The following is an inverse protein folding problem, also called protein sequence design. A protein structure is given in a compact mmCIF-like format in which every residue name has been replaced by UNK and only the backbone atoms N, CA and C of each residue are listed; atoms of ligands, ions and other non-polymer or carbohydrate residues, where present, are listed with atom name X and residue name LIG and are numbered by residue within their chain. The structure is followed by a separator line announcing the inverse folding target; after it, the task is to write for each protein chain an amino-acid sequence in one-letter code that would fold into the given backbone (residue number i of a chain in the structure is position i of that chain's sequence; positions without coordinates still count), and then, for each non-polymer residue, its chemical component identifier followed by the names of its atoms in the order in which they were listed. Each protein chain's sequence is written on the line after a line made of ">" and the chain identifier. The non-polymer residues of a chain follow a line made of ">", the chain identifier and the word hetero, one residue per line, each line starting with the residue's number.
data_IF_804801907502
#
_entry.id   IF_804801907502
#
_cell.length_a   1.000
_cell.length_b   1.000
_cell.length_c   1.000
_cell.angle_alpha   90.00
_cell.angle_beta   90.00
_cell.angle_gamma   90.00
#
_symmetry.space_group_name_H-M   'P 1'
#
loop_
_entity.id
_entity.type
_entity.pdbx_description
1 polymer ?
#
# COMPACT_ATOMS: atom_id res chain seq x y z
N UNK A 1 11.77 -4.58 -3.29
CA UNK A 1 12.15 -3.70 -4.19
C UNK A 1 12.06 -2.46 -3.28
N UNK A 2 13.95 -1.95 -2.86
CA UNK A 2 14.17 -1.11 -1.78
C UNK A 2 14.01 -0.37 -1.73
N UNK A 3 13.95 0.57 -3.63
CA UNK A 3 14.02 1.51 -4.03
C UNK A 3 12.54 1.90 -3.52
N UNK A 4 11.31 1.31 -3.88
CA UNK A 4 10.05 1.58 -4.32
C UNK A 4 9.30 1.15 -2.68
N UNK A 5 10.13 0.88 -2.50
CA UNK A 5 9.11 0.28 -0.48
C UNK A 5 8.34 -1.04 -0.79
N UNK A 6 8.40 -1.57 -1.41
CA UNK A 6 7.75 -3.16 -1.88
C UNK A 6 7.90 -4.47 -1.80
N UNK A 7 7.69 -5.29 -1.52
CA UNK A 7 7.54 -6.69 -1.20
C UNK A 7 6.36 -7.56 -1.62
N UNK A 8 7.50 -8.20 -2.75
CA UNK A 8 6.43 -9.45 -2.80
C UNK A 8 6.13 -10.72 -1.51
N UNK A 9 5.38 -11.15 -1.84
CA UNK A 9 5.83 -12.77 -0.78
C UNK A 9 4.48 -14.02 -1.31
N UNK A 10 5.07 -15.08 -1.15
CA UNK A 10 4.34 -16.13 -1.66
C UNK A 10 4.04 -16.77 -0.43
N UNK A 11 2.44 -17.19 -0.35
CA UNK A 11 1.78 -17.98 0.59
C UNK A 11 1.12 -19.29 0.24
N UNK A 12 1.16 -20.05 1.14
CA UNK A 12 0.74 -21.04 0.93
C UNK A 12 -1.11 -21.05 1.68
N UNK A 13 -1.88 -20.30 0.85
CA UNK A 13 -3.43 -20.23 0.95
C UNK A 13 -4.17 -19.92 -0.33
N UNK A 14 -5.42 -19.97 -0.85
CA UNK A 14 -6.42 -19.64 -1.70
C UNK A 14 -6.93 -18.36 -1.11
N UNK A 15 -6.68 -17.36 -1.81
CA UNK A 15 -7.29 -15.93 -1.48
C UNK A 15 -9.04 -15.99 -1.69
N UNK A 16 -9.84 -15.06 -0.67
CA UNK A 16 -11.15 -15.23 -1.24
C UNK A 16 -11.81 -14.38 -2.36
N UNK A 17 -11.07 -12.97 -2.37
CA UNK A 17 -10.82 -12.16 -3.25
C UNK A 17 -10.22 -11.68 -3.82
N UNK A 18 -9.14 -11.10 -4.90
CA UNK A 18 -8.26 -10.79 -5.37
C UNK A 18 -8.23 -9.46 -5.94
N UNK A 19 -7.66 -8.24 -4.96
CA UNK A 19 -7.93 -7.03 -6.08
C UNK A 19 -7.06 -7.28 -7.20
N UNK A 20 -7.88 -5.86 -8.19
CA UNK A 20 -7.60 -6.12 -9.68
C UNK A 20 -6.72 -4.89 -9.69
N UNK A 21 -5.17 -4.47 -10.54
CA UNK A 21 -5.11 -3.31 -10.78
C UNK A 21 -5.18 -2.59 -11.82
N UNK A 22 -5.56 -1.29 -11.04
CA UNK A 22 -5.62 -0.42 -12.52
C UNK A 22 -4.47 -0.22 -13.61
N UNK A 23 -4.64 0.15 -15.08
CA UNK A 23 -3.68 0.53 -16.05
C UNK A 23 -3.58 2.19 -15.92
N UNK A 24 -4.89 2.11 -15.58
CA UNK A 24 -5.16 4.07 -15.69
C UNK A 24 -3.89 4.70 -14.85
N UNK A 25 -3.64 5.90 -15.57
CA UNK A 25 -2.77 6.66 -14.71
C UNK A 25 -4.11 7.36 -13.86
N UNK A 26 -3.53 7.64 -12.36
CA UNK A 26 -4.45 8.07 -11.38
C UNK A 26 -5.06 9.75 -11.85
N UNK A 27 -6.05 10.50 -11.39
CA UNK A 27 -6.54 11.38 -12.27
C UNK A 27 -7.03 12.02 -10.71
N UNK A 28 -6.11 13.53 -10.72
CA UNK A 28 -6.81 15.01 -9.55
C UNK A 28 -8.44 14.42 -9.31
N UNK A 29 -8.26 14.99 -7.93
CA UNK A 29 -10.14 14.50 -7.64
C UNK A 29 -10.36 13.33 -7.33
N UNK A 30 -9.66 12.08 -8.22
CA UNK A 30 -10.42 10.49 -7.81
C UNK A 30 -10.77 10.43 -6.75
N UNK A 31 -11.41 10.00 -6.58
CA UNK A 31 -12.35 9.41 -5.34
C UNK A 31 -11.68 7.64 -4.59
N UNK A 32 -10.91 7.58 -3.63
CA UNK A 32 -9.85 6.79 -3.34
C UNK A 32 -10.52 6.33 -2.13
N UNK A 33 -10.33 4.94 -1.35
CA UNK A 33 -10.66 4.40 -0.73
C UNK A 33 -9.34 3.53 -0.06
N UNK A 34 -8.82 3.59 0.64
CA UNK A 34 -7.48 3.00 1.78
C UNK A 34 -8.20 2.05 2.58
N UNK A 35 -7.65 0.38 2.48
CA UNK A 35 -8.15 -0.36 3.20
C UNK A 35 -7.02 -0.76 4.07
N UNK A 36 -7.31 -1.35 5.54
CA UNK A 36 -5.87 -1.89 6.12
C UNK A 36 -6.48 -2.35 7.57
N UNK A 37 -5.57 -2.32 8.35
CA UNK A 37 -5.72 -2.92 9.68
C UNK A 37 -4.84 -1.63 10.49
N UNK A 38 -5.32 -0.56 10.66
CA UNK A 38 -4.15 -0.14 11.57
C UNK A 38 -4.61 -0.41 13.41
N UNK A 39 -3.45 -0.41 13.89
CA UNK A 39 -2.70 -0.50 15.23
C UNK A 39 -3.26 -2.25 15.16
N UNK A 40 -3.29 -3.04 14.42
CA UNK A 40 -3.79 -4.27 14.58
C UNK A 40 -4.77 -5.02 14.80
N UNK A 41 -5.11 -6.28 15.17
CA UNK A 41 -6.26 -7.34 15.74
C UNK A 41 -6.65 -6.58 17.50
N UNK A 42 -5.84 -5.75 17.36
CA UNK A 42 -5.59 -5.64 19.08
C UNK A 42 -6.74 -4.08 19.39
N UNK A 43 -7.12 -3.32 18.88
CA UNK A 43 -8.22 -2.42 18.23
C UNK A 43 -9.53 -2.89 17.78
N UNK A 44 -9.12 -3.58 16.92
CA UNK A 44 -10.29 -4.64 16.34
C UNK A 44 -9.95 -5.80 15.08
N UNK A 45 -10.53 -6.83 14.77
CA UNK A 45 -10.60 -7.45 13.51
C UNK A 45 -10.97 -7.60 12.65
N UNK A 46 -11.76 -6.61 12.57
CA UNK A 46 -12.03 -5.91 11.33
C UNK A 46 -11.40 -4.75 10.10
N UNK A 47 -11.46 -5.11 9.39
CA UNK A 47 -10.72 -4.02 7.94
C UNK A 47 -11.09 -2.51 8.60
N UNK A 48 -10.84 -1.46 8.28
CA UNK A 48 -10.67 -0.19 8.43
C UNK A 48 -10.82 0.36 7.02
N UNK A 49 -11.62 1.03 6.92
CA UNK A 49 -11.57 1.94 5.65
C UNK A 49 -11.76 3.38 5.89
N UNK A 50 -10.66 4.35 5.12
CA UNK A 50 -10.44 5.46 4.74
C UNK A 50 -10.80 6.34 3.42
N UNK A 51 -11.84 7.20 3.03
CA UNK A 51 -11.88 7.53 1.87
C UNK A 51 -11.20 8.94 2.13
N UNK A 52 -10.95 9.63 0.80
CA UNK A 52 -10.33 10.88 0.50
C UNK A 52 -10.44 10.37 -0.96
N UNK A 53 -9.49 12.02 -1.41
CA UNK A 53 -9.28 11.85 -2.95
C UNK A 53 -7.54 11.85 -3.40
N UNK A 54 -7.56 11.75 -4.66
CA UNK A 54 -5.87 11.97 -4.61
C UNK A 54 -5.44 13.45 -5.43
N UNK A 55 -4.85 13.74 -4.72
CA UNK A 55 -4.51 14.96 -4.36
C UNK A 55 -3.01 15.64 -4.92
N UNK A 56 -2.28 14.59 -5.31
CA UNK A 56 -1.01 14.84 -6.26
C UNK A 56 -0.57 14.06 -7.09
N UNK A 57 -0.24 14.00 -8.41
CA UNK A 57 -0.06 12.74 -9.50
C UNK A 57 1.53 12.75 -9.15
N UNK A 58 2.31 13.33 -8.16
CA UNK A 58 3.44 13.11 -7.58
C UNK A 58 4.01 12.94 -6.46
N UNK A 59 4.85 12.28 -5.52
CA UNK A 59 5.32 11.81 -3.89
C UNK A 59 6.09 12.98 -3.92
N UNK A 60 6.92 13.22 -2.94
CA UNK A 60 8.12 14.14 -1.92
C UNK A 60 9.35 14.12 -3.48
N UNK A 61 9.18 15.46 -3.13
CA UNK A 61 10.75 15.94 -4.51
C UNK A 61 10.46 14.82 -6.22
N UNK A 62 9.52 15.59 -6.59
CA UNK A 62 8.24 14.57 -7.40
C UNK A 62 8.82 13.65 -8.04
N UNK A 63 8.69 12.57 -7.40
CA UNK A 63 8.91 11.12 -7.29
C UNK A 63 7.34 10.64 -7.71
N UNK A 64 7.61 10.56 -9.43
CA UNK A 64 6.47 9.67 -10.30
C UNK A 64 6.08 8.86 -9.61
N UNK A 65 6.71 8.17 -9.43
CA UNK A 65 6.20 6.52 -8.98
C UNK A 65 5.15 6.67 -7.45
N UNK A 66 5.01 7.75 -6.56
CA UNK A 66 3.93 7.93 -6.17
C UNK A 66 2.94 8.80 -6.38
N UNK A 67 1.41 8.73 -5.24
CA UNK A 67 0.67 9.23 -5.74
C UNK A 67 0.29 10.03 -4.24
N UNK A 68 0.15 11.45 -4.10
CA UNK A 68 -0.49 11.75 -2.91
C UNK A 68 -1.80 12.08 -2.74
N UNK A 69 -2.55 11.64 -1.35
CA UNK A 69 -3.88 11.31 -1.43
C UNK A 69 -4.02 12.30 0.14
N UNK A 70 -5.53 12.37 0.14
CA UNK A 70 -5.92 13.65 1.67
C UNK A 70 -6.07 12.11 2.32
N UNK A 71 -7.18 11.11 2.04
CA UNK A 71 -7.58 9.77 2.88
C UNK A 71 -6.49 9.53 4.27
N UNK A 72 -7.42 9.34 5.26
CA UNK A 72 -6.21 9.04 6.32
C UNK A 72 -5.70 7.98 6.38
N UNK A 73 -4.50 8.00 6.78
CA UNK A 73 -3.15 7.26 7.11
C UNK A 73 -3.31 6.76 8.37
N UNK A 74 -2.93 5.97 9.19
CA UNK A 74 -2.67 5.44 10.26
C UNK A 74 -1.56 4.32 10.08
N UNK A 75 -0.75 4.05 11.10
CA UNK A 75 -0.05 2.96 11.20
C UNK A 75 -0.24 1.78 11.06
N UNK A 76 0.07 0.98 10.63
CA UNK A 76 -0.49 -0.23 10.06
C UNK A 76 -1.51 -0.62 8.85
N UNK A 77 -1.83 1.13 8.26
CA UNK A 77 -2.44 1.06 6.71
C UNK A 77 -1.16 0.79 5.65
N UNK A 78 -0.24 0.96 6.04
CA UNK A 78 1.20 0.30 5.23
C UNK A 78 0.89 -0.83 4.77
N UNK A 79 1.42 -0.60 3.20
CA UNK A 79 1.02 -1.96 2.58
C UNK A 79 -0.60 -2.23 1.83
N UNK A 80 -1.05 -1.34 2.48
CA UNK A 80 -2.77 -1.64 2.62
C UNK A 80 -2.84 -0.86 0.87
N UNK A 81 -3.75 -1.37 0.12
CA UNK A 81 -4.36 -0.76 -0.84
C UNK A 81 -5.07 0.87 -1.09
N UNK A 82 -4.87 1.00 -2.06
CA UNK A 82 -5.33 2.89 -2.35
C UNK A 82 -6.63 1.93 -3.54
N UNK A 83 -7.64 1.99 -3.47
CA UNK A 83 -8.69 1.48 -4.32
C UNK A 83 -9.50 2.93 -4.78
N UNK A 84 -10.21 2.86 -6.10
CA UNK A 84 -10.97 3.73 -6.82
C UNK A 84 -12.34 2.95 -6.45
N UNK A 85 -13.31 3.58 -6.97
CA UNK A 85 -15.00 2.99 -7.06
C UNK A 85 -15.11 1.96 -8.01
N UNK A 86 -14.23 1.61 -8.52
CA UNK A 86 -14.43 0.53 -9.35
C UNK A 86 -13.62 -0.66 -8.84
N UNK A 87 -13.14 -0.43 -7.42
CA UNK A 87 -12.50 -1.88 -7.07
C UNK A 87 -11.47 -1.80 -7.27
N UNK A 88 -10.84 -1.03 -8.03
CA UNK A 88 -9.05 -1.55 -8.42
C UNK A 88 -8.42 -0.60 -7.95
N UNK A 89 -7.40 -1.64 -7.16
CA UNK A 89 -6.02 -0.43 -6.98
C UNK A 89 -5.08 -0.12 -7.51
N UNK A 90 -5.71 1.31 -7.39
CA UNK A 90 -4.28 2.36 -7.98
C UNK A 90 -3.22 2.76 -7.75
N UNK A 91 -3.14 1.90 -5.96
CA UNK A 91 -1.67 2.28 -5.75
C UNK A 91 -1.67 1.23 -4.36
N UNK A 92 -0.37 1.46 -3.18
CA UNK A 92 -0.28 1.00 -2.52
C UNK A 92 0.39 1.75 -1.42
N UNK A 93 -0.32 2.00 -0.07
CA UNK A 93 -0.24 2.63 1.24
C UNK A 93 1.14 2.88 1.65
N UNK A 94 1.57 3.83 1.82
CA UNK A 94 3.21 3.80 2.62
C UNK A 94 2.99 4.33 3.58
N UNK A 95 2.77 4.22 4.98
CA UNK A 95 2.62 4.83 5.55
C UNK A 95 3.61 6.15 6.51
N UNK A 96 4.43 6.36 5.92
CA UNK A 96 4.93 7.82 6.17
C UNK A 96 6.16 7.72 5.46
N UNK A 97 6.14 9.04 4.45
CA UNK A 97 7.39 9.30 3.93
C UNK A 97 7.69 10.17 5.29
N UNK A 98 9.07 10.21 5.24
CA UNK A 98 9.50 10.84 6.45
C UNK A 98 8.68 12.11 7.28
N UNK A 99 8.20 11.86 8.57
CA UNK A 99 7.45 12.68 8.90
C UNK A 99 8.75 13.92 9.85
N UNK A 100 9.63 13.15 9.77
CA UNK A 100 10.82 13.75 10.68
C UNK A 100 11.53 14.48 9.72
N UNK A 101 11.76 14.09 8.51
CA UNK A 101 12.63 15.14 7.26
C UNK A 101 11.03 16.01 6.71
N UNK A 102 10.21 16.34 6.84
CA UNK A 102 9.23 16.78 6.72
C UNK A 102 9.51 18.34 7.47
N UNK A 103 9.40 17.69 8.76
CA UNK A 103 9.28 18.66 9.61
C UNK A 103 10.02 19.76 10.08
N UNK A 104 11.95 18.67 9.92
CA UNK A 104 12.61 19.18 9.95
C UNK A 104 12.85 20.12 8.79
N UNK A 105 12.66 19.92 7.62
CA UNK A 105 13.10 20.97 6.30
C UNK A 105 11.50 21.76 6.30
N UNK A 106 10.58 22.18 6.57
CA UNK A 106 9.53 22.74 6.34
C UNK A 106 8.99 23.32 8.41
N UNK A 107 9.36 22.69 9.13
CA UNK A 107 9.12 23.25 10.93
C UNK A 107 7.44 22.81 11.14
N UNK A 108 6.51 22.18 10.36
CA UNK A 108 5.11 21.65 10.52
C UNK A 108 5.32 20.65 10.25
N UNK A 109 4.03 19.84 10.59
CA UNK A 109 3.53 18.39 10.81
C UNK A 109 2.50 18.42 9.65
N UNK A 110 2.46 18.53 8.82
CA UNK A 110 1.63 18.20 7.41
C UNK A 110 0.41 17.28 7.54
N UNK A 111 -0.78 18.26 7.65
CA UNK A 111 -2.13 17.19 7.98
C UNK A 111 -2.83 16.93 6.79
N UNK A 112 -3.39 15.73 6.47
CA UNK A 112 -4.19 15.31 5.24
C UNK A 112 -3.33 15.06 3.99
N UNK A 113 -2.06 14.94 4.26
CA UNK A 113 -0.76 14.19 3.28
C UNK A 113 -0.12 13.23 3.33
N UNK A 114 -0.92 11.82 2.47
CA UNK A 114 -0.54 10.64 2.66
C UNK A 114 0.32 10.39 1.09
N UNK A 115 0.82 9.53 0.99
CA UNK A 115 1.30 8.99 -0.23
C UNK A 115 0.80 7.39 -0.08
N UNK A 116 0.92 6.76 -1.85
CA UNK A 116 0.80 5.62 -2.21
C UNK A 116 1.61 5.54 -3.28
N UNK A 117 2.23 4.22 -3.49
CA UNK A 117 3.23 3.78 -4.27
C UNK A 117 2.40 3.66 -6.05
N UNK A 118 1.83 3.77 -7.00
CA UNK A 118 1.63 3.67 -8.06
C UNK A 118 1.50 2.22 -8.35
N UNK A 119 -0.43 2.05 -8.94
CA UNK A 119 -0.09 0.09 -9.72
C UNK A 119 0.99 -0.18 -10.62
N UNK A 120 1.15 1.00 -11.36
CA UNK A 120 2.15 1.05 -12.26
C UNK A 120 3.41 0.39 -11.97
N UNK A 121 4.14 1.07 -10.67
CA UNK A 121 5.12 0.15 -10.32
C UNK A 121 4.81 -1.28 -9.71
N UNK A 122 3.42 -1.44 -9.24
CA UNK A 122 3.35 -2.59 -8.37
C UNK A 122 3.37 -4.03 -9.24
N UNK A 123 2.59 -3.27 -10.57
CA UNK A 123 2.83 -4.01 -11.95
C UNK A 123 4.03 -4.54 -12.30
N UNK A 124 5.15 -3.28 -12.54
CA UNK A 124 6.33 -3.43 -13.22
C UNK A 124 7.26 -4.88 -12.26
N UNK A 125 6.97 -4.57 -10.77
CA UNK A 125 7.26 -5.73 -9.66
C UNK A 125 6.68 -6.95 -10.00
N UNK A 126 5.29 -7.36 -10.22
CA UNK A 126 4.61 -8.25 -10.57
C UNK A 126 4.98 -8.97 -11.69
N UNK A 127 4.96 -8.38 -12.76
CA UNK A 127 6.05 -8.78 -14.21
C UNK A 127 7.51 -9.09 -14.23
N UNK A 128 8.47 -8.35 -13.68
CA UNK A 128 9.56 -9.09 -13.62
C UNK A 128 9.58 -10.03 -12.76
N UNK A 129 8.98 -10.46 -11.69
CA UNK A 129 9.09 -12.04 -11.53
C UNK A 129 7.76 -13.08 -11.65
N UNK A 130 7.35 -12.32 -12.84
CA UNK A 130 6.73 -13.37 -13.97
C UNK A 130 4.83 -13.69 -12.88
N UNK A 131 4.42 -12.67 -12.66
CA UNK A 131 3.39 -12.90 -11.90
C UNK A 131 2.05 -12.24 -12.36
N UNK A 132 1.15 -12.86 -12.92
CA UNK A 132 -0.02 -12.52 -13.79
C UNK A 132 -0.62 -11.68 -13.43
N UNK A 133 -1.13 -10.28 -14.32
CA UNK A 133 -2.20 -9.70 -13.48
C UNK A 133 -3.65 -9.32 -14.58
N UNK A 134 -4.45 -9.83 -13.67
CA UNK A 134 -5.72 -9.87 -14.13
C UNK A 134 -6.45 -8.59 -15.09
N UNK A 135 -7.48 -8.32 -15.93
CA UNK A 135 -7.51 -7.37 -16.39
C UNK A 135 -8.51 -5.94 -15.46
N UNK A 136 -8.48 -4.85 -15.67
CA UNK A 136 -8.99 -4.10 -14.39
C UNK A 136 -10.77 -4.04 -14.83
N UNK A 137 -11.29 -3.70 -13.74
CA UNK A 137 -12.74 -3.72 -13.57
C UNK A 137 -13.13 -2.54 -14.12
N UNK A 138 -13.99 -2.24 -14.45
CA UNK A 138 -14.78 -1.27 -16.07
C UNK A 138 -16.16 -0.64 -15.37
N UNK A 139 -16.69 -1.33 -14.78
CA UNK A 139 -17.93 -0.55 -14.02
C UNK A 139 -17.68 -0.28 -12.24
N UNK A 140 -18.29 0.95 -12.27
CA UNK A 140 -18.20 1.25 -10.63
C UNK A 140 -19.24 0.72 -9.72
N UNK A 141 -18.88 0.28 -8.84
CA UNK A 141 -19.27 -1.03 -7.55
C UNK A 141 -20.16 0.00 -6.86
N UNK A 142 -21.32 -0.72 -6.08
CA UNK A 142 -22.07 0.31 -5.13
C UNK A 142 -21.27 0.32 -3.98
N UNK A 143 -21.41 1.16 -2.87
CA UNK A 143 -20.47 1.28 -1.61
C UNK A 143 -20.85 -0.08 -0.87
N UNK A 144 -22.27 -1.25 -0.89
CA UNK A 144 -21.72 -2.26 -0.27
C UNK A 144 -21.09 -3.62 -0.78
N UNK A 145 -20.96 -3.22 -2.09
CA UNK A 145 -20.20 -4.41 -2.84
C UNK A 145 -18.76 -3.89 -3.04
N UNK A 146 -18.52 -2.74 -2.57
CA UNK A 146 -16.97 -2.42 -2.83
C UNK A 146 -16.76 -2.59 -1.29
N UNK A 147 -17.23 -2.29 -0.28
CA UNK A 147 -16.86 -2.92 1.34
C UNK A 147 -16.94 -4.20 1.35
N UNK A 148 -17.77 -5.12 0.75
CA UNK A 148 -17.55 -6.79 0.90
C UNK A 148 -15.88 -7.08 -0.08
N UNK A 149 -15.51 -6.52 -0.72
CA UNK A 149 -14.58 -6.92 -1.80
C UNK A 149 -13.56 -6.25 -0.95
N UNK A 150 -12.93 -5.11 -0.16
CA UNK A 150 -12.61 -4.37 0.40
C UNK A 150 -12.26 -5.72 1.31
N UNK A 151 -13.03 -5.66 2.12
CA UNK A 151 -13.47 -6.96 3.34
C UNK A 151 -12.55 -8.42 3.17
N UNK A 152 -12.56 -9.06 2.22
CA UNK A 152 -12.67 -10.45 1.06
C UNK A 152 -11.13 -10.43 1.05
N UNK A 153 -10.51 -9.08 0.62
CA UNK A 153 -9.44 -9.34 -0.27
C UNK A 153 -8.60 -8.46 0.34
N UNK A 154 -8.53 -8.13 1.99
CA UNK A 154 -7.25 -6.82 2.54
C UNK A 154 -6.89 -8.35 3.34
N UNK A 155 -5.88 -8.40 3.70
CA UNK A 155 -5.70 -9.54 4.77
C UNK A 155 -4.52 -9.00 5.83
N UNK A 156 -4.81 -8.83 6.82
CA UNK A 156 -3.81 -8.64 7.97
C UNK A 156 -2.71 -9.41 7.96
N UNK A 157 -1.35 -8.85 8.05
CA UNK A 157 -0.39 -9.89 7.76
C UNK A 157 0.13 -9.45 9.19
N UNK A 158 1.23 -10.61 10.48
CA UNK A 158 1.51 -10.56 11.33
C UNK A 158 2.69 -11.52 11.06
N UNK A 159 4.06 -11.13 11.31
CA UNK A 159 5.13 -11.78 11.91
C UNK A 159 5.15 -12.60 13.58
N UNK A 160 5.28 -14.15 13.35
CA UNK A 160 5.28 -14.62 14.34
C UNK A 160 6.43 -15.63 14.56
N UNK A 161 7.64 -14.62 15.16
CA UNK A 161 8.56 -15.30 15.15
C UNK A 161 9.38 -14.73 16.31
N UNK A 162 9.91 -14.85 17.44
CA UNK A 162 10.64 -15.38 18.23
C UNK A 162 11.86 -14.35 18.16
N UNK A 163 12.46 -13.34 19.07
CA UNK A 163 13.52 -12.77 19.03
C UNK A 163 14.95 -13.63 18.16
N UNK A 164 15.36 -15.13 19.35
CA UNK A 164 15.84 -15.89 18.22
C UNK A 164 15.68 -16.19 16.34
N UNK A 165 14.44 -16.06 16.47
CA UNK A 165 14.60 -16.87 14.89
C UNK A 165 14.76 -15.37 14.03
N UNK A 166 14.34 -13.82 15.02
CA UNK A 166 14.73 -13.02 14.10
C UNK A 166 16.20 -12.76 13.54
N UNK A 167 16.76 -12.81 14.68
CA UNK A 167 18.62 -12.27 14.44
C UNK A 167 18.67 -13.76 13.95
N UNK A 168 18.07 -15.55 13.61
CA UNK A 168 18.98 -15.88 12.04
C UNK A 168 18.64 -15.78 11.16
N UNK A 169 17.82 -14.54 11.24
CA UNK A 169 16.61 -14.21 9.35
C UNK A 169 17.86 -12.91 9.17
N UNK A 170 18.07 -12.23 10.43
CA UNK A 170 18.84 -11.04 9.99
C UNK A 170 20.35 -11.55 9.49
N UNK A 171 21.12 -12.76 10.04
CA UNK A 171 22.20 -13.58 9.74
C UNK A 171 22.26 -14.44 8.14
N UNK A 172 20.83 -14.62 8.06
CA UNK A 172 20.47 -14.75 6.36
C UNK A 172 20.61 -13.97 5.83
N UNK A 173 21.49 -13.82 5.33
CA UNK A 173 21.87 -12.48 3.81
C UNK A 173 20.94 -13.26 2.55
N UNK A 174 19.75 -13.19 2.98
CA UNK A 174 18.78 -12.74 1.70
C UNK A 174 18.99 -12.13 0.79
N UNK A 175 19.57 -12.26 -0.44
CA UNK A 175 20.08 -11.34 -1.02
C UNK A 175 19.58 -10.06 -1.14
N UNK A 176 19.82 -8.65 -0.17
CA UNK A 176 19.33 -7.24 -0.79
C UNK A 176 20.77 -6.93 -0.55
N UNK A 177 21.46 -6.73 -2.01
CA UNK A 177 22.27 -6.27 -2.11
C UNK A 177 22.29 -5.05 -1.68
N UNK A 178 23.40 -4.49 -0.34
CA UNK A 178 24.34 -2.89 0.20
C UNK A 178 23.10 -2.22 0.71
N UNK A 179 22.60 -2.55 1.93
CA UNK A 179 22.60 -1.21 2.71
C UNK A 179 24.33 -1.05 3.79
N UNK A 180 24.92 -0.44 3.13
CA UNK A 180 26.00 0.22 3.99
C UNK A 180 25.73 0.65 5.22
N UNK A 181 25.81 0.12 6.64
CA UNK A 181 25.78 0.74 7.73
C UNK A 181 26.64 2.46 7.59
N UNK A 182 26.39 3.52 8.03
CA UNK A 182 27.03 4.22 9.02
C UNK A 182 25.70 4.46 10.16
#
# INVERSE_FOLDING_TARGET
>A
DSINDLALLKGDFKPRKIFKLSRSTPELMQDVFVAGYPFGKRISASVKVTKGIVSSLTGIGNNFSNIQIDAALQPGNSGGPIINDRGNVIGVAVAKLDVKYIVKKFGVIPENTNFGIKSSVVMNLLQGNNVSVSRPNTRNMGKSELGRMISDATYYLSCWMTMAQIERMRTKKVIFRDISAD
#
